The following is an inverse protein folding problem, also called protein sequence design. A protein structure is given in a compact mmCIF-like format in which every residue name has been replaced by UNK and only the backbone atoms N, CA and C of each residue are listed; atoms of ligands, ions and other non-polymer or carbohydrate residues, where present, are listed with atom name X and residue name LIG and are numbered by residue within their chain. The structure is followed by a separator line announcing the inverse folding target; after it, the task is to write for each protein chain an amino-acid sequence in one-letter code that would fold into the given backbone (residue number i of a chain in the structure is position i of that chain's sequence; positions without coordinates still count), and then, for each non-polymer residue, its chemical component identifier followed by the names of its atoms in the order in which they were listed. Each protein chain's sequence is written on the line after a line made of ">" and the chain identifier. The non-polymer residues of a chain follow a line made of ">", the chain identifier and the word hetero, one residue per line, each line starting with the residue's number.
data_IF_986585874227
#
_entry.id   IF_986585874227
#
_cell.length_a   1.000
_cell.length_b   1.000
_cell.length_c   1.000
_cell.angle_alpha   90.00
_cell.angle_beta   90.00
_cell.angle_gamma   90.00
#
_symmetry.space_group_name_H-M   'P 1'
#
loop_
_entity.id
_entity.type
_entity.pdbx_description
1 polymer ?
#
# COMPACT_ATOMS: atom_id res chain seq x y z
N UNK A 1 -22.92 -52.34 -31.20
CA UNK A 1 -21.35 -52.22 -31.33
C UNK A 1 -21.36 -50.62 -30.73
N UNK A 2 -21.18 -50.51 -29.18
CA UNK A 2 -21.04 -49.28 -28.85
C UNK A 2 -20.19 -49.68 -27.70
N UNK A 3 -19.47 -48.93 -27.47
CA UNK A 3 -17.94 -48.98 -26.29
C UNK A 3 -16.81 -48.49 -26.63
N UNK A 4 -16.67 -47.73 -28.53
CA UNK A 4 -15.22 -47.72 -28.83
C UNK A 4 -15.45 -46.12 -28.50
N UNK A 5 -14.45 -45.23 -27.43
CA UNK A 5 -14.48 -44.20 -27.33
C UNK A 5 -13.87 -43.13 -28.98
N UNK A 6 -13.08 -44.30 -29.98
CA UNK A 6 -13.08 -43.41 -31.32
C UNK A 6 -13.83 -43.25 -31.92
N UNK A 7 -14.87 -43.81 -31.88
CA UNK A 7 -16.32 -44.04 -32.59
C UNK A 7 -17.37 -43.16 -32.25
N UNK A 8 -17.03 -42.23 -30.74
CA UNK A 8 -17.82 -41.37 -30.49
C UNK A 8 -18.29 -40.07 -31.39
N UNK A 9 -19.51 -39.69 -31.68
CA UNK A 9 -19.07 -38.44 -32.62
C UNK A 9 -18.70 -37.24 -31.82
N UNK A 10 -19.09 -37.21 -30.41
CA UNK A 10 -18.90 -35.97 -29.41
C UNK A 10 -17.76 -35.80 -28.91
N UNK A 11 -16.94 -36.84 -29.23
CA UNK A 11 -15.55 -36.73 -28.80
C UNK A 11 -14.08 -35.58 -28.94
N UNK A 12 -14.55 -35.52 -30.50
CA UNK A 12 -14.05 -34.30 -30.97
C UNK A 12 -14.31 -32.86 -30.29
N UNK A 13 -15.40 -32.64 -30.00
CA UNK A 13 -15.91 -31.18 -29.09
C UNK A 13 -15.42 -31.45 -27.46
N UNK A 14 -15.75 -32.82 -26.93
CA UNK A 14 -15.41 -32.90 -25.25
C UNK A 14 -13.67 -32.65 -25.18
N UNK A 15 -13.10 -33.52 -26.41
CA UNK A 15 -11.20 -32.61 -26.58
C UNK A 15 -11.12 -31.56 -26.98
N UNK A 16 -11.85 -30.74 -27.33
CA UNK A 16 -11.49 -29.04 -27.75
C UNK A 16 -12.10 -27.99 -26.21
N UNK A 17 -13.22 -28.98 -25.62
CA UNK A 17 -13.47 -28.02 -24.43
C UNK A 17 -12.90 -28.68 -23.25
N UNK A 18 -12.25 -29.47 -23.43
CA UNK A 18 -10.85 -29.82 -22.39
C UNK A 18 -9.73 -29.37 -22.52
N UNK A 19 -8.73 -29.29 -23.94
CA UNK A 19 -8.26 -28.32 -24.03
C UNK A 19 -8.32 -26.95 -23.48
N UNK A 20 -9.39 -25.92 -24.33
CA UNK A 20 -9.64 -24.73 -23.79
C UNK A 20 -9.91 -24.12 -22.57
N UNK A 21 -10.28 -25.39 -21.57
CA UNK A 21 -10.70 -24.96 -19.99
C UNK A 21 -9.28 -25.24 -19.38
N UNK A 22 -8.24 -26.22 -19.87
CA UNK A 22 -6.76 -26.28 -19.50
C UNK A 22 -6.18 -25.27 -19.69
N UNK A 23 -6.17 -24.52 -21.16
CA UNK A 23 -5.28 -23.34 -21.58
C UNK A 23 -6.37 -22.35 -21.07
N UNK A 24 -7.45 -21.94 -20.64
CA UNK A 24 -7.71 -20.86 -20.17
C UNK A 24 -7.48 -20.88 -18.39
N UNK A 25 -7.54 -22.37 -17.99
CA UNK A 25 -6.82 -22.61 -16.45
C UNK A 25 -5.49 -22.20 -16.09
N UNK A 26 -4.75 -22.28 -17.21
CA UNK A 26 -2.96 -21.90 -17.14
C UNK A 26 -3.13 -20.66 -17.39
N UNK A 27 -3.60 -20.07 -18.67
CA UNK A 27 -3.99 -18.18 -19.03
C UNK A 27 -4.52 -17.61 -17.45
N UNK A 28 -5.32 -17.93 -16.92
CA UNK A 28 -5.68 -17.57 -15.76
C UNK A 28 -5.18 -17.44 -14.41
N UNK A 29 -4.17 -18.32 -14.21
CA UNK A 29 -3.18 -18.43 -13.58
C UNK A 29 -1.82 -17.54 -13.48
N UNK A 30 -1.66 -17.13 -14.81
CA UNK A 30 -0.06 -16.54 -15.25
C UNK A 30 -0.31 -14.91 -15.10
N UNK A 31 -1.82 -14.87 -16.47
CA UNK A 31 -1.62 -13.46 -16.58
C UNK A 31 -2.41 -12.57 -15.92
N UNK A 32 -3.21 -12.90 -14.92
CA UNK A 32 -4.08 -12.33 -13.85
C UNK A 32 -3.55 -11.92 -12.71
N UNK A 33 -2.55 -12.84 -11.84
CA UNK A 33 -1.94 -12.38 -11.21
C UNK A 33 -0.50 -11.26 -11.32
N UNK A 34 0.12 -12.05 -12.29
CA UNK A 34 1.28 -11.03 -12.57
C UNK A 34 0.74 -9.27 -13.00
N UNK A 35 -0.67 -9.24 -13.58
CA UNK A 35 -0.67 -7.78 -13.72
C UNK A 35 -1.13 -7.63 -12.57
N UNK A 36 -1.98 -7.72 -11.59
CA UNK A 36 -2.00 -7.42 -10.18
C UNK A 36 -0.72 -6.98 -9.48
N UNK A 37 0.18 -7.74 -9.88
CA UNK A 37 1.46 -7.60 -8.94
C UNK A 37 1.98 -6.10 -9.53
N UNK A 38 2.29 -6.01 -10.93
CA UNK A 38 2.58 -5.31 -11.97
C UNK A 38 1.86 -3.50 -11.77
N UNK A 39 0.72 -3.80 -11.28
CA UNK A 39 -0.08 -2.76 -11.09
C UNK A 39 0.22 -2.28 -9.52
N UNK A 40 0.07 -3.40 -8.74
CA UNK A 40 0.68 -3.22 -7.01
C UNK A 40 2.04 -2.78 -6.84
N UNK A 41 3.05 -2.73 -8.11
CA UNK A 41 4.39 -2.46 -7.81
C UNK A 41 4.44 -0.79 -8.19
N UNK A 42 3.78 -0.84 -9.37
CA UNK A 42 3.72 0.81 -10.12
C UNK A 42 2.75 1.48 -9.50
N UNK A 43 1.64 1.59 -8.67
CA UNK A 43 0.84 2.15 -7.98
C UNK A 43 1.32 2.65 -7.01
N UNK A 44 1.86 1.59 -6.61
CA UNK A 44 2.70 1.59 -4.63
C UNK A 44 3.98 2.51 -4.63
N UNK A 45 4.30 2.15 -6.00
CA UNK A 45 6.01 3.60 -5.61
C UNK A 45 5.28 4.68 -5.63
N UNK A 46 4.46 5.02 -7.02
CA UNK A 46 3.85 6.42 -6.86
C UNK A 46 3.61 6.74 -5.36
N UNK A 47 2.57 5.89 -5.08
CA UNK A 47 2.04 5.95 -3.79
C UNK A 47 3.03 6.59 -2.51
N UNK A 48 3.77 5.49 -2.35
CA UNK A 48 4.75 5.65 -1.64
C UNK A 48 5.83 7.03 -1.97
N UNK A 49 6.31 7.29 -2.64
CA UNK A 49 6.51 8.70 -2.69
C UNK A 49 6.01 9.50 -2.37
N UNK A 50 4.95 9.96 -3.56
CA UNK A 50 4.27 10.90 -2.71
C UNK A 50 3.50 11.43 -1.28
N UNK A 51 3.43 9.72 -0.40
CA UNK A 51 2.98 9.85 1.07
C UNK A 51 4.49 10.33 1.60
N UNK A 52 5.69 10.25 1.51
CA UNK A 52 6.77 10.36 1.67
C UNK A 52 6.93 12.11 2.03
N UNK A 53 6.60 12.51 0.47
CA UNK A 53 6.83 14.01 0.02
C UNK A 53 5.69 14.40 1.22
N UNK A 54 4.47 14.09 1.12
CA UNK A 54 3.22 14.83 1.92
C UNK A 54 3.79 14.71 3.34
N UNK A 55 4.65 13.93 3.93
CA UNK A 55 5.01 13.27 5.35
C UNK A 55 6.10 14.72 5.79
N UNK A 56 6.83 15.08 4.81
CA UNK A 56 7.89 16.12 4.94
C UNK A 56 7.25 17.77 4.46
N UNK A 57 6.47 17.66 4.03
CA UNK A 57 5.85 18.80 4.20
C UNK A 57 5.00 18.92 4.89
N UNK A 58 4.35 18.52 5.23
CA UNK A 58 3.25 18.37 6.51
C UNK A 58 4.13 18.92 7.72
N UNK A 59 5.80 18.11 8.15
CA UNK A 59 6.27 18.76 8.97
C UNK A 59 7.01 19.48 9.33
N UNK A 60 7.54 20.31 7.63
CA UNK A 60 7.86 21.52 7.71
C UNK A 60 6.68 22.47 7.74
N UNK A 61 5.17 22.22 7.24
CA UNK A 61 4.70 23.52 7.82
C UNK A 61 3.73 23.05 9.06
N UNK A 62 3.98 22.29 9.88
CA UNK A 62 4.02 21.77 11.28
C UNK A 62 4.68 23.18 12.33
N UNK A 63 5.91 23.21 11.89
CA UNK A 63 7.22 23.56 12.24
C UNK A 63 7.17 25.48 12.08
N UNK A 64 7.34 25.33 10.79
CA UNK A 64 7.17 27.03 10.21
C UNK A 64 5.73 27.72 10.75
N UNK A 65 4.69 26.81 11.15
CA UNK A 65 3.38 27.73 11.24
C UNK A 65 3.42 27.54 12.73
N UNK A 66 4.28 26.70 13.61
CA UNK A 66 4.16 26.51 14.87
C UNK A 66 5.37 28.23 15.27
N UNK A 67 6.43 28.21 14.60
CA UNK A 67 6.96 29.42 14.84
C UNK A 67 6.73 30.90 14.69
N UNK A 68 5.76 30.81 13.05
CA UNK A 68 5.03 31.83 13.06
C UNK A 68 3.83 32.38 14.14
N UNK A 69 3.23 31.63 14.89
CA UNK A 69 2.27 31.23 15.72
C UNK A 69 2.97 32.18 17.25
N UNK A 70 4.06 31.54 17.09
CA UNK A 70 4.99 31.98 18.61
C UNK A 70 5.52 33.25 18.52
N UNK A 71 6.37 34.02 16.93
CA UNK A 71 6.51 35.27 17.09
C UNK A 71 5.23 36.30 17.34
N UNK A 72 3.82 35.75 17.12
CA UNK A 72 2.82 36.33 17.76
C UNK A 72 2.42 36.95 18.96
N UNK A 73 3.31 36.52 19.83
CA UNK A 73 2.54 36.03 21.25
C UNK A 73 3.75 36.41 22.33
N UNK A 74 5.59 35.71 21.64
CA UNK A 74 6.34 36.31 22.50
C UNK A 74 7.69 36.84 22.17
N UNK A 75 8.30 37.81 22.72
CA UNK A 75 9.85 38.68 22.22
C UNK A 75 10.53 37.07 21.83
N UNK A 76 10.82 37.95 20.99
CA UNK A 76 12.33 36.82 20.24
C UNK A 76 13.29 35.97 20.36
N UNK A 77 13.56 35.87 22.17
CA UNK A 77 14.58 35.27 22.35
C UNK A 77 14.15 33.30 23.13
N UNK A 78 12.96 33.77 22.79
CA UNK A 78 12.45 32.34 23.54
C UNK A 78 11.62 31.85 22.69
N UNK A 79 11.17 32.28 21.34
CA UNK A 79 10.47 31.28 19.95
C UNK A 79 12.15 30.32 19.52
N UNK A 80 13.13 30.55 19.34
CA UNK A 80 14.10 29.92 19.22
C UNK A 80 14.11 28.28 19.65
N UNK A 81 13.86 29.03 20.96
CA UNK A 81 13.91 27.38 21.85
C UNK A 81 12.41 26.45 22.03
N UNK A 82 11.36 27.40 21.64
CA UNK A 82 10.22 26.67 21.62
C UNK A 82 9.84 26.34 20.52
N UNK A 83 10.48 26.54 19.19
CA UNK A 83 11.09 25.98 17.71
C UNK A 83 11.50 24.82 17.64
N UNK A 84 12.68 24.04 18.49
CA UNK A 84 13.68 23.47 18.55
C UNK A 84 12.82 22.52 19.82
N UNK A 85 12.00 22.22 20.48
CA UNK A 85 11.09 21.92 21.48
C UNK A 85 10.01 21.40 20.53
N UNK A 86 9.16 22.29 20.23
CA UNK A 86 8.39 21.59 18.77
C UNK A 86 8.47 21.01 18.02
N UNK A 87 9.39 21.08 17.40
CA UNK A 87 10.17 20.08 16.39
C UNK A 87 10.90 18.70 16.64
N UNK A 88 11.19 18.91 17.75
CA UNK A 88 11.89 17.36 18.88
C UNK A 88 10.50 16.73 18.81
N UNK A 89 9.31 17.23 19.61
CA UNK A 89 7.89 16.77 20.13
C UNK A 89 7.64 16.34 19.48
N UNK A 90 7.70 16.76 17.51
CA UNK A 90 6.64 15.92 16.51
C UNK A 90 7.19 14.85 16.00
N UNK A 91 8.60 14.84 15.96
CA UNK A 91 9.62 13.66 15.54
C UNK A 91 9.02 12.52 16.78
N UNK A 92 8.92 12.66 18.11
CA UNK A 92 8.64 11.88 19.07
C UNK A 92 7.21 11.38 19.20
N UNK A 93 6.14 12.19 18.52
CA UNK A 93 4.95 11.61 18.49
C UNK A 93 4.83 11.07 16.98
N UNK A 94 5.25 11.68 16.07
CA UNK A 94 5.15 10.71 15.02
C UNK A 94 5.92 9.51 15.27
N UNK A 95 6.89 9.66 15.52
CA UNK A 95 7.53 8.04 16.02
C UNK A 95 6.79 7.07 16.91
N UNK A 96 6.50 7.60 17.86
CA UNK A 96 5.50 7.01 18.99
C UNK A 96 4.26 6.45 17.95
N UNK A 97 3.11 7.39 17.05
CA UNK A 97 2.47 7.04 16.35
C UNK A 97 2.39 5.73 15.21
N UNK A 98 3.31 5.58 14.50
CA UNK A 98 3.94 4.70 13.77
C UNK A 98 4.66 3.83 14.74
N UNK A 99 5.03 3.58 15.74
CA UNK A 99 5.28 2.17 17.01
C UNK A 99 4.08 1.99 17.64
N UNK A 100 2.52 2.65 17.41
CA UNK A 100 1.63 2.23 17.98
C UNK A 100 0.89 1.59 16.58
N UNK A 101 0.97 2.14 15.57
CA UNK A 101 0.35 1.32 14.37
C UNK A 101 0.86 0.30 13.87
N UNK A 102 2.32 -0.11 13.75
CA UNK A 102 2.34 -1.69 13.91
C UNK A 102 2.75 -2.35 15.32
N UNK A 103 1.60 -1.68 16.32
CA UNK A 103 0.84 -2.73 17.00
C UNK A 103 -0.52 -3.38 17.45
N UNK A 104 -0.78 -2.63 16.49
CA UNK A 104 -2.37 -2.73 15.91
C UNK A 104 -3.15 -3.99 15.80
N UNK A 105 -2.27 -4.51 14.55
CA UNK A 105 -1.88 -5.53 13.39
C UNK A 105 -1.74 -6.91 14.10
N UNK A 106 -1.00 -6.46 15.18
CA UNK A 106 -0.66 -8.41 15.80
C UNK A 106 -2.16 -8.65 17.16
N UNK A 107 -3.27 -7.43 16.96
CA UNK A 107 -4.47 -7.83 18.00
C UNK A 107 -5.37 -8.00 17.01
N UNK A 108 -5.47 -8.24 15.88
CA UNK A 108 -6.58 -8.31 14.54
C UNK A 108 -6.29 -9.32 14.24
N UNK A 109 -5.19 -10.33 14.22
CA UNK A 109 -5.18 -11.92 14.19
C UNK A 109 -5.49 -12.92 15.31
N UNK A 110 -5.71 -12.18 16.00
CA UNK A 110 -6.59 -12.93 17.46
C UNK A 110 -7.74 -13.31 17.38
N UNK A 111 -8.59 -12.52 16.81
CA UNK A 111 -10.15 -12.70 17.18
C UNK A 111 -10.61 -13.76 16.07
#
# INVERSE_FOLDING_TARGET
>A
MAGNPLSDPELPRKTADFIDRVVGAVRDRTTKPIVAVTRGIVFGSIVAVIAVSLVVVTLIAVVRGTQELFELALSERRAVWASYFFVGGSFILVGALIMRARHSDDASDER
#
